data_IF_454254475038
#
_entry.id   IF_454254475038
#
_cell.length_a   1.000
_cell.length_b   1.000
_cell.length_c   1.000
_cell.angle_alpha   90.00
_cell.angle_beta   90.00
_cell.angle_gamma   90.00
#
_symmetry.space_group_name_H-M   'P 1'
#
loop_
_entity.id
_entity.type
_entity.pdbx_description
1 polymer ?
#
# COMPACT_ATOMS: atom_id res chain seq x y z
N UNK A 1 -10.57 2.25 0.72
CA UNK A 1 -9.16 2.40 1.81
C UNK A 1 -8.28 3.80 1.42
N UNK A 2 -8.04 4.71 2.09
CA UNK A 2 -7.37 6.26 2.07
C UNK A 2 -5.99 6.02 2.97
N UNK A 3 -4.93 5.92 2.71
CA UNK A 3 -3.89 5.77 3.50
C UNK A 3 -3.18 7.08 3.36
N UNK A 4 -2.71 7.64 4.65
CA UNK A 4 -1.18 8.57 4.63
C UNK A 4 -0.27 8.39 4.55
N UNK A 5 1.24 8.54 3.62
CA UNK A 5 2.31 7.68 4.53
C UNK A 5 3.37 9.16 4.59
N UNK A 6 4.12 9.09 5.23
CA UNK A 6 5.67 10.04 5.75
C UNK A 6 6.86 8.68 6.41
N UNK A 7 8.14 9.60 5.91
CA UNK A 7 9.59 8.87 6.34
C UNK A 7 9.43 7.40 5.38
N UNK A 8 9.94 6.44 5.90
CA UNK A 8 10.38 5.28 5.57
C UNK A 8 11.14 5.34 3.82
N UNK A 9 11.70 6.81 3.36
CA UNK A 9 11.68 6.55 2.31
C UNK A 9 10.57 7.04 0.87
N UNK A 10 9.19 7.22 1.02
CA UNK A 10 8.14 7.34 0.56
C UNK A 10 8.62 8.39 -0.61
N UNK A 11 8.15 8.29 -1.57
CA UNK A 11 8.24 9.45 -2.12
C UNK A 11 6.98 10.49 -1.87
N UNK A 12 8.01 12.02 -1.63
CA UNK A 12 6.99 13.22 -1.17
C UNK A 12 5.94 13.71 -2.29
N UNK A 13 4.92 14.18 -1.91
CA UNK A 13 4.25 15.20 -2.19
C UNK A 13 3.77 14.54 -3.62
N UNK A 14 3.09 13.28 -3.40
CA UNK A 14 2.52 12.17 -4.31
C UNK A 14 1.35 11.68 -3.65
N UNK A 15 0.11 11.85 -4.28
CA UNK A 15 -1.08 11.34 -4.86
C UNK A 15 -1.01 10.20 -5.21
N UNK A 16 -1.40 8.92 -5.19
CA UNK A 16 -1.70 7.87 -6.27
C UNK A 16 -3.41 7.23 -5.86
N UNK A 17 -3.50 7.50 -7.11
CA UNK A 17 -5.27 6.99 -7.36
C UNK A 17 -6.25 7.28 -6.80
N UNK A 18 -7.63 7.25 -6.91
CA UNK A 18 -8.51 8.11 -6.80
C UNK A 18 -10.10 6.70 -5.93
N UNK A 19 -11.04 7.72 -5.02
CA UNK A 19 -11.70 6.97 -4.89
C UNK A 19 -13.09 7.79 -5.89
N UNK A 20 -14.32 6.26 -5.66
CA UNK A 20 -15.58 7.51 -6.04
C UNK A 20 -15.94 8.22 -5.49
N UNK A 21 -16.92 8.71 -5.57
CA UNK A 21 -17.44 10.58 -5.22
C UNK A 21 -17.95 9.90 -3.72
N UNK A 22 -17.99 9.01 -3.52
CA UNK A 22 -18.88 8.32 -2.09
C UNK A 22 -17.54 7.66 -1.04
N UNK A 23 -16.74 7.60 -1.84
CA UNK A 23 -15.43 7.22 -1.05
C UNK A 23 -15.36 5.51 -1.12
N UNK A 24 -16.35 5.11 -1.22
CA UNK A 24 -16.46 3.42 -1.13
C UNK A 24 -15.60 2.44 -1.55
N UNK A 25 -14.97 3.03 -3.05
CA UNK A 25 -14.76 2.00 -4.34
C UNK A 25 -13.53 2.74 -4.42
N UNK A 26 -12.32 2.18 -5.18
CA UNK A 26 -11.42 2.67 -5.64
C UNK A 26 -11.28 2.92 -7.15
N UNK A 27 -11.45 3.39 -7.63
CA UNK A 27 -11.31 4.13 -9.24
C UNK A 27 -10.27 4.19 -10.69
N UNK A 28 -9.42 4.26 -9.38
CA UNK A 28 -7.91 5.03 -10.54
C UNK A 28 -6.82 3.95 -9.50
N UNK A 29 -5.85 3.46 -10.44
CA UNK A 29 -4.96 3.08 -9.98
C UNK A 29 -5.21 1.82 -9.12
N UNK A 30 -6.45 1.49 -9.37
CA UNK A 30 -6.62 -0.19 -8.40
C UNK A 30 -5.76 -1.23 -8.31
N UNK A 31 -5.35 -1.58 -6.98
CA UNK A 31 -4.25 -2.30 -6.47
C UNK A 31 -4.87 -3.05 -5.39
N UNK A 32 -4.34 -4.51 -5.87
CA UNK A 32 -4.83 -5.15 -4.48
C UNK A 32 -3.90 -4.38 -2.79
N UNK A 33 -4.55 -4.85 -1.61
CA UNK A 33 -3.98 -4.18 -0.52
C UNK A 33 -2.76 -4.78 -0.09
N UNK A 34 -2.51 -6.33 -0.61
CA UNK A 34 -1.35 -6.93 -0.52
C UNK A 34 -0.10 -6.19 -1.07
N UNK A 35 -0.55 -5.72 -2.13
CA UNK A 35 0.93 -5.66 -3.25
C UNK A 35 1.15 -3.35 -2.33
N UNK A 36 -0.07 -3.22 -1.80
CA UNK A 36 0.61 -2.08 -0.84
C UNK A 36 1.57 -2.36 0.46
N UNK A 37 1.00 -3.25 0.94
CA UNK A 37 1.73 -3.84 2.22
C UNK A 37 2.84 -4.45 1.84
N UNK A 38 3.61 -5.33 0.86
CA UNK A 38 4.72 -5.11 0.33
C UNK A 38 5.43 -4.07 -0.26
N UNK A 39 4.99 -2.73 -0.27
CA UNK A 39 5.84 -1.67 -0.79
C UNK A 39 6.07 -1.22 0.68
N UNK A 40 4.88 -1.01 1.47
CA UNK A 40 5.47 -0.32 3.03
C UNK A 40 6.77 -1.41 3.84
N UNK A 41 6.65 -2.81 3.23
CA UNK A 41 7.68 -3.67 3.83
C UNK A 41 9.33 -2.96 3.26
N UNK A 42 9.10 -3.39 1.87
CA UNK A 42 10.59 -3.11 1.00
C UNK A 42 10.97 -1.47 1.34
N UNK A 43 10.03 -0.44 1.45
CA UNK A 43 10.33 1.09 2.77
C UNK A 43 11.06 0.97 3.47
N UNK A 44 10.90 -0.09 4.52
CA UNK A 44 11.53 -0.67 5.54
C UNK A 44 12.32 -1.55 5.88
N UNK A 45 13.30 -1.45 4.28
CA UNK A 45 14.11 -2.75 4.00
C UNK A 45 13.52 -4.01 4.66
N UNK A 46 12.43 -4.74 4.55
CA UNK A 46 12.38 -5.96 4.82
C UNK A 46 11.80 -6.52 3.55
N UNK A 47 11.85 -7.89 3.79
CA UNK A 47 11.48 -9.13 2.55
C UNK A 47 9.76 -9.68 2.83
N UNK A 48 9.11 -9.37 2.11
CA UNK A 48 7.67 -9.86 2.88
C UNK A 48 7.79 -11.53 2.33
N UNK A 49 8.53 -12.27 1.45
CA UNK A 49 8.32 -13.63 1.22
C UNK A 49 8.80 -13.99 2.74
N UNK A 50 9.70 -13.57 3.46
CA UNK A 50 9.90 -14.31 4.85
C UNK A 50 9.17 -13.76 6.19
N UNK A 51 8.53 -13.07 5.94
CA UNK A 51 7.18 -12.66 6.92
C UNK A 51 6.04 -13.67 6.34
N UNK A 52 5.68 -14.57 5.38
CA UNK A 52 4.70 -14.66 5.18
C UNK A 52 4.46 -16.14 5.82
N UNK A 53 3.60 -16.61 6.57
CA UNK A 53 3.61 -17.54 7.39
C UNK A 53 1.93 -18.19 7.12
N UNK A 54 1.87 -19.53 7.18
CA UNK A 54 0.89 -20.59 6.55
C UNK A 54 0.56 -21.23 7.41
N UNK A 55 -0.95 -20.91 7.67
CA UNK A 55 -1.30 -21.56 9.22
C UNK A 55 -2.07 -22.86 8.74
N UNK A 56 -1.71 -23.91 9.59
CA UNK A 56 -2.89 -25.37 9.46
C UNK A 56 -4.26 -25.68 9.82
#
# INVERSE_FOLDING_TARGET
MTYWLAGGGVNAGHTIGATDETGMEAVENVAHIRDFHVTLLRLLGLDDNKLTFYHA
#
